data_IF_050161916457
#
_entry.id   IF_050161916457
#
_cell.length_a   1.000
_cell.length_b   1.000
_cell.length_c   1.000
_cell.angle_alpha   90.00
_cell.angle_beta   90.00
_cell.angle_gamma   90.00
#
_symmetry.space_group_name_H-M   'P 1'
#
loop_
_entity.id
_entity.type
_entity.pdbx_description
1 polymer ?
#
# COMPACT_ATOMS: atom_id res chain seq x y z
N UNK A 1 33.66 -8.89 -52.83
CA UNK A 1 31.81 -10.00 -52.14
C UNK A 1 31.91 -9.68 -50.72
N UNK A 2 31.25 -8.55 -50.66
CA UNK A 2 30.89 -8.14 -49.11
C UNK A 2 29.83 -8.70 -48.61
N UNK A 3 30.13 -10.10 -48.02
CA UNK A 3 28.99 -10.53 -46.88
C UNK A 3 28.53 -9.54 -45.87
N UNK A 4 27.19 -9.36 -46.01
CA UNK A 4 26.48 -9.23 -45.23
C UNK A 4 25.96 -9.73 -43.96
N UNK A 5 26.25 -10.30 -42.81
CA UNK A 5 26.17 -10.94 -41.79
C UNK A 5 24.59 -10.32 -40.83
N UNK A 6 23.28 -10.89 -41.39
CA UNK A 6 22.18 -10.65 -40.75
C UNK A 6 22.26 -11.17 -39.42
N UNK A 7 22.71 -10.10 -38.69
CA UNK A 7 22.31 -10.33 -37.11
C UNK A 7 21.03 -10.84 -36.46
N UNK A 8 20.19 -12.18 -36.36
CA UNK A 8 19.06 -12.38 -35.86
C UNK A 8 18.94 -11.59 -34.74
N UNK A 9 17.88 -10.30 -34.94
CA UNK A 9 17.64 -9.51 -33.54
C UNK A 9 17.26 -10.64 -32.31
N UNK A 10 17.55 -11.30 -31.28
CA UNK A 10 16.62 -12.28 -30.30
C UNK A 10 15.41 -11.18 -29.66
N UNK A 11 14.23 -11.40 -29.86
CA UNK A 11 12.76 -10.66 -28.86
C UNK A 11 13.52 -10.77 -27.48
N UNK A 12 14.44 -9.77 -26.86
CA UNK A 12 13.97 -9.96 -25.15
C UNK A 12 12.70 -10.13 -25.10
N UNK A 13 12.79 -11.63 -24.50
CA UNK A 13 10.97 -11.33 -23.86
C UNK A 13 10.92 -10.55 -22.73
N UNK A 14 9.60 -9.91 -22.54
CA UNK A 14 9.37 -8.79 -21.99
C UNK A 14 8.72 -9.76 -21.04
N UNK A 15 10.02 -10.09 -19.39
CA UNK A 15 9.62 -10.06 -18.38
C UNK A 15 8.40 -9.25 -17.60
N UNK A 16 7.06 -9.04 -17.91
CA UNK A 16 6.00 -8.22 -17.39
C UNK A 16 6.61 -8.81 -15.47
N UNK A 17 6.66 -7.43 -14.83
CA UNK A 17 6.92 -7.19 -13.52
C UNK A 17 5.42 -7.36 -12.99
N UNK A 18 5.32 -8.39 -12.27
CA UNK A 18 4.21 -8.61 -11.66
C UNK A 18 4.02 -8.07 -10.29
N UNK A 19 2.98 -7.07 -9.60
CA UNK A 19 3.06 -7.11 -8.25
C UNK A 19 2.65 -7.63 -7.58
N UNK A 20 3.28 -8.79 -6.74
CA UNK A 20 2.51 -9.82 -5.71
C UNK A 20 1.91 -9.16 -4.51
N UNK A 21 0.48 -9.96 -4.80
CA UNK A 21 0.41 -9.36 -3.28
C UNK A 21 1.09 -8.86 -1.97
N UNK A 22 2.16 -9.81 -1.97
CA UNK A 22 3.08 -9.57 -0.64
C UNK A 22 3.95 -8.30 -1.05
N UNK A 23 4.53 -8.47 -1.97
CA UNK A 23 4.68 -7.07 -2.59
C UNK A 23 4.18 -5.70 -1.75
N UNK A 24 3.10 -5.79 -2.57
CA UNK A 24 1.74 -4.86 -2.59
C UNK A 24 1.71 -4.40 -1.05
N UNK A 25 1.57 -5.58 -0.23
CA UNK A 25 1.31 -5.40 1.38
C UNK A 25 2.59 -4.79 1.85
N UNK A 26 3.69 -5.51 1.79
CA UNK A 26 4.57 -5.01 2.38
C UNK A 26 5.24 -3.31 1.73
N UNK A 27 5.03 -2.74 0.75
CA UNK A 27 5.61 -1.59 0.59
C UNK A 27 4.34 -0.77 0.92
N UNK A 28 3.15 -0.91 0.97
CA UNK A 28 2.06 0.24 1.63
C UNK A 28 2.13 0.07 2.89
N UNK A 29 2.41 -1.18 3.81
CA UNK A 29 2.82 -0.74 5.01
C UNK A 29 3.82 -0.20 5.79
N UNK A 30 4.87 -0.56 4.93
CA UNK A 30 6.30 0.48 5.00
C UNK A 30 5.50 1.81 4.69
N UNK A 31 5.22 2.50 4.18
CA UNK A 31 4.83 3.71 3.07
C UNK A 31 3.37 4.15 4.44
N UNK A 32 2.64 3.63 4.86
CA UNK A 32 1.52 4.03 6.16
C UNK A 32 2.58 4.37 7.12
N UNK A 33 3.39 3.08 7.60
CA UNK A 33 4.10 3.56 8.87
C UNK A 33 4.81 4.83 8.88
N UNK A 34 5.72 5.13 7.36
CA UNK A 34 6.41 6.40 7.60
C UNK A 34 5.30 7.40 7.57
N UNK A 35 4.28 7.90 6.93
CA UNK A 35 3.43 8.28 6.86
C UNK A 35 2.70 9.13 8.29
N UNK A 36 2.29 7.77 8.88
CA UNK A 36 1.96 7.68 10.98
C UNK A 36 2.86 8.60 11.26
N UNK A 37 4.21 8.12 11.29
CA UNK A 37 5.25 8.85 11.87
C UNK A 37 5.74 10.54 11.70
N UNK A 38 5.24 10.57 10.21
CA UNK A 38 5.89 11.92 10.12
C UNK A 38 4.30 12.85 10.55
N UNK A 39 2.60 12.29 10.42
CA UNK A 39 1.86 13.01 11.01
C UNK A 39 1.97 13.29 12.35
N UNK A 40 2.40 12.09 13.26
CA UNK A 40 2.93 12.39 14.78
C UNK A 40 3.92 13.78 15.01
N UNK A 41 4.75 13.98 13.80
CA UNK A 41 5.56 14.68 14.52
C UNK A 41 4.76 16.10 13.91
N UNK A 42 4.34 16.14 13.05
CA UNK A 42 3.94 17.71 12.27
C UNK A 42 2.68 17.71 13.40
N UNK A 43 1.47 17.10 13.53
CA UNK A 43 0.08 17.26 13.69
C UNK A 43 0.36 17.10 15.71
N UNK A 44 1.17 15.90 15.71
CA UNK A 44 1.16 15.78 16.98
C UNK A 44 -0.20 14.86 17.31
N UNK A 45 -0.63 13.91 16.45
CA UNK A 45 -1.40 12.79 16.54
C UNK A 45 -1.54 11.67 14.70
N UNK A 46 -2.56 10.62 14.99
CA UNK A 46 -2.34 9.99 13.83
C UNK A 46 -4.16 10.18 14.10
N UNK A 47 -4.98 9.12 13.03
CA UNK A 47 -5.88 8.67 13.34
C UNK A 47 -5.73 7.25 12.84
N UNK A 48 -6.38 6.04 13.20
CA UNK A 48 -6.30 4.96 13.04
C UNK A 48 -7.97 4.11 12.98
N UNK A 49 -7.95 2.98 12.82
CA UNK A 49 -9.16 2.03 12.94
C UNK A 49 -8.38 0.79 13.86
N UNK A 50 -8.89 0.81 15.00
CA UNK A 50 -8.73 0.06 16.42
C UNK A 50 -10.02 -0.66 17.25
N UNK A 51 -9.93 -1.92 17.16
CA UNK A 51 -11.22 -2.15 18.05
C UNK A 51 -12.39 -1.98 17.63
N UNK A 52 -12.82 -2.08 16.22
CA UNK A 52 -14.03 -1.71 15.68
C UNK A 52 -14.40 0.01 15.53
N UNK A 53 -13.54 0.96 15.91
CA UNK A 53 -13.87 2.81 15.98
C UNK A 53 -13.03 2.96 15.57
N UNK A 54 -12.96 4.18 15.04
CA UNK A 54 -12.00 5.34 14.08
C UNK A 54 -11.89 6.01 15.40
N UNK A 55 -10.06 6.13 15.68
CA UNK A 55 -9.65 6.61 17.20
C UNK A 55 -8.41 7.67 16.60
N UNK A 56 -8.44 8.58 17.31
CA UNK A 56 -7.01 9.85 17.14
C UNK A 56 -6.18 9.17 18.36
N UNK A 57 -5.15 8.76 18.22
CA UNK A 57 -3.90 9.18 19.02
C UNK A 57 -2.91 9.89 19.03
N UNK A 58 -2.94 10.49 19.92
CA UNK A 58 -2.03 11.71 20.34
C UNK A 58 -1.00 11.61 20.67
N UNK A 59 0.09 12.76 20.58
CA UNK A 59 1.50 11.99 21.09
C UNK A 59 2.00 11.79 22.59
N UNK A 60 1.25 12.39 23.20
CA UNK A 60 1.21 11.77 24.69
C UNK A 60 0.68 10.66 25.27
N UNK A 61 -0.02 10.09 23.85
CA UNK A 61 -0.65 8.72 24.14
C UNK A 61 -1.92 8.75 23.99
N UNK A 62 -2.41 9.97 24.80
CA UNK A 62 -4.25 9.87 24.77
C UNK A 62 -4.96 9.63 23.43
N UNK A 63 -5.93 8.64 24.09
CA UNK A 63 -6.33 7.98 22.40
C UNK A 63 -8.16 8.58 22.50
N UNK A 64 -8.82 9.23 21.59
CA UNK A 64 -10.07 9.81 21.04
C UNK A 64 -10.70 8.80 20.56
N UNK A 65 -11.87 8.26 20.93
CA UNK A 65 -12.91 7.71 19.98
C UNK A 65 -13.29 8.99 18.83
N UNK A 66 -13.50 8.54 17.60
CA UNK A 66 -14.40 9.67 17.12
C UNK A 66 -15.51 9.27 16.24
N UNK A 67 -15.37 7.62 15.92
CA UNK A 67 -16.82 6.97 15.20
C UNK A 67 -16.45 5.97 15.04
N UNK A 68 -17.80 4.98 15.64
CA UNK A 68 -17.74 3.85 15.12
C UNK A 68 -18.09 3.15 14.06
N UNK A 69 -16.72 2.23 13.81
CA UNK A 69 -17.17 1.50 11.90
C UNK A 69 -18.46 1.03 11.86
N UNK A 70 -19.13 1.08 11.06
CA UNK A 70 -20.67 0.65 10.52
C UNK A 70 -19.68 -0.83 10.07
N UNK A 71 -20.27 -1.88 10.45
CA UNK A 71 -20.06 -3.49 9.57
C UNK A 71 -21.31 -3.17 8.20
N UNK A 72 -19.87 -3.40 7.32
CA UNK A 72 -20.66 -2.98 5.74
C UNK A 72 -21.01 -4.65 5.26
N UNK A 73 -22.19 -5.05 5.85
CA UNK A 73 -22.96 -6.48 5.20
C UNK A 73 -23.01 -6.80 3.71
N UNK A 74 -22.55 -5.70 3.06
CA UNK A 74 -22.45 -6.50 1.32
C UNK A 74 -20.81 -6.60 1.07
N UNK A 75 -20.42 -7.82 0.68
CA UNK A 75 -19.00 -8.66 0.00
C UNK A 75 -19.39 -7.70 -1.28
N UNK A 76 -18.05 -6.94 -1.44
CA UNK A 76 -17.83 -6.78 -2.55
C UNK A 76 -16.88 -7.25 -3.32
N UNK A 77 -17.48 -7.73 -4.48
CA UNK A 77 -16.36 -8.59 -5.54
C UNK A 77 -15.21 -8.33 -6.08
N UNK A 78 -14.38 -8.10 -5.56
CA UNK A 78 -12.98 -7.67 -5.52
C UNK A 78 -12.04 -8.79 -6.81
N UNK A 79 -12.20 -8.09 -8.06
CA UNK A 79 -11.71 -8.68 -9.22
C UNK A 79 -10.32 -8.58 -9.25
N UNK A 80 -9.29 -8.74 -8.72
CA UNK A 80 -8.03 -8.91 -8.78
C UNK A 80 -7.13 -9.64 -10.02
N UNK A 81 -7.00 -9.11 -10.74
CA UNK A 81 -6.20 -9.49 -12.53
C UNK A 81 -4.86 -10.04 -11.96
#
# INVERSE_FOLDING_TARGET
>A
MKSLRRTKRSKAKKTTAYLTKRDLIRVASAAVKKASDASMQIAGYVVKAENGWIVRENSDGSVIQLEKLKDYSKSRKLVLD
#
